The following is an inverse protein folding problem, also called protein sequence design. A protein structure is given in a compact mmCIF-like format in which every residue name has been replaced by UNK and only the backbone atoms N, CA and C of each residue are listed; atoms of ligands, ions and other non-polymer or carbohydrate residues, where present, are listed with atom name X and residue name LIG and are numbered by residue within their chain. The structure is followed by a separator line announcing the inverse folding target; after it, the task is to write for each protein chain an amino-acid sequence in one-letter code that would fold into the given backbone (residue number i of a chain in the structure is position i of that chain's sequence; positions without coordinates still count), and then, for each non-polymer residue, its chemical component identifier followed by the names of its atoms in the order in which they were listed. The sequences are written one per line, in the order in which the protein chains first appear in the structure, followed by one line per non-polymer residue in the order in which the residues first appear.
data_IF_657434928863
#
_entry.id   IF_657434928863
#
_cell.length_a   1.000
_cell.length_b   1.000
_cell.length_c   1.000
_cell.angle_alpha   90.00
_cell.angle_beta   90.00
_cell.angle_gamma   90.00
#
_symmetry.space_group_name_H-M   'P 1'
#
loop_
_entity.id
_entity.type
_entity.pdbx_description
1 polymer ?
#
# COMPACT_ATOMS: atom_id res chain seq x y z
N UNK A 1 6.79 19.04 13.80
CA UNK A 1 7.74 19.91 14.68
C UNK A 1 7.19 20.12 16.11
N UNK A 2 8.04 19.29 17.11
CA UNK A 2 7.75 19.93 18.31
C UNK A 2 7.51 21.33 19.06
N UNK A 3 6.45 21.62 19.90
CA UNK A 3 6.68 22.64 20.13
C UNK A 3 7.89 23.45 20.59
N UNK A 4 8.19 21.93 21.17
CA UNK A 4 10.43 23.01 22.07
C UNK A 4 11.55 23.27 21.22
N UNK A 5 11.17 22.52 19.58
CA UNK A 5 11.95 23.20 18.49
C UNK A 5 11.62 24.43 18.14
N UNK A 6 10.44 25.03 18.44
CA UNK A 6 10.42 26.44 17.73
C UNK A 6 11.52 27.44 19.25
N UNK A 7 10.99 27.04 20.80
CA UNK A 7 12.22 27.50 21.58
C UNK A 7 13.62 27.17 20.93
N UNK A 8 13.91 26.35 20.70
CA UNK A 8 15.32 25.96 20.60
C UNK A 8 15.88 27.16 19.33
N UNK A 9 14.89 26.95 18.27
CA UNK A 9 15.26 27.80 16.80
C UNK A 9 14.88 29.07 17.45
N UNK A 10 14.86 29.16 18.15
CA UNK A 10 14.40 31.47 19.16
C UNK A 10 13.50 31.52 17.42
N UNK A 11 12.33 30.61 16.95
CA UNK A 11 11.47 31.24 16.31
C UNK A 11 9.65 30.58 16.57
N UNK A 12 9.02 32.27 16.56
CA UNK A 12 7.53 32.29 16.75
C UNK A 12 6.95 31.15 16.05
N UNK A 13 5.73 30.87 16.24
CA UNK A 13 4.68 29.80 15.65
C UNK A 13 3.94 31.01 14.95
N UNK A 14 3.96 32.46 15.30
CA UNK A 14 3.38 33.20 14.53
C UNK A 14 4.27 33.69 12.95
N UNK A 15 5.71 33.32 13.39
CA UNK A 15 6.49 34.32 12.20
C UNK A 15 7.14 32.56 11.35
N UNK A 16 6.71 32.23 10.48
CA UNK A 16 7.45 31.24 9.84
C UNK A 16 8.18 31.74 8.42
N UNK A 17 8.97 32.76 8.56
CA UNK A 17 9.75 33.31 8.00
C UNK A 17 11.04 32.26 7.83
N UNK A 18 11.43 32.62 8.87
CA UNK A 18 12.97 31.73 8.77
C UNK A 18 12.63 29.87 8.12
N UNK A 19 11.59 29.63 8.15
CA UNK A 19 11.23 28.30 7.58
C UNK A 19 10.59 28.49 5.59
N UNK A 20 10.30 29.47 5.31
CA UNK A 20 9.91 30.18 4.12
C UNK A 20 11.67 30.22 3.77
N UNK A 21 12.70 30.99 4.23
CA UNK A 21 13.90 31.48 4.26
C UNK A 21 14.46 30.05 3.57
N UNK A 22 14.40 28.99 4.58
CA UNK A 22 15.42 27.90 4.29
C UNK A 22 14.90 27.01 2.57
N UNK A 23 13.90 27.62 1.97
CA UNK A 23 13.24 26.91 0.79
C UNK A 23 12.19 25.80 1.28
N UNK A 24 11.52 25.85 2.62
CA UNK A 24 10.77 24.40 3.00
C UNK A 24 9.47 24.80 2.32
N UNK A 25 8.58 24.05 2.07
CA UNK A 25 7.67 23.80 1.16
C UNK A 25 6.15 23.60 2.39
N UNK A 26 6.51 23.15 3.57
CA UNK A 26 5.94 22.55 4.53
C UNK A 26 6.16 22.33 5.67
N UNK A 27 5.27 22.54 7.38
CA UNK A 27 5.60 22.58 8.14
C UNK A 27 4.80 21.47 8.93
N UNK A 28 5.61 20.14 9.51
CA UNK A 28 4.52 19.26 10.39
C UNK A 28 4.20 19.90 11.65
N UNK A 29 2.86 19.93 11.96
CA UNK A 29 2.77 20.24 13.46
C UNK A 29 2.43 18.04 14.16
N UNK A 30 3.73 17.76 14.49
CA UNK A 30 3.79 16.85 15.43
C UNK A 30 2.86 16.81 16.35
N UNK A 31 2.40 17.65 17.41
CA UNK A 31 1.27 17.56 18.53
C UNK A 31 0.42 18.44 17.71
N UNK A 32 -0.31 17.91 17.88
CA UNK A 32 -1.80 18.95 17.96
C UNK A 32 -1.64 20.03 18.80
N UNK A 33 -2.67 21.35 18.74
CA UNK A 33 -2.79 22.95 19.51
C UNK A 33 -4.47 22.60 19.63
N UNK A 34 -5.34 23.58 19.59
CA UNK A 34 -6.53 23.52 20.07
C UNK A 34 -7.63 23.90 18.54
N UNK A 35 -7.50 23.32 17.53
CA UNK A 35 -7.42 23.40 16.38
C UNK A 35 -7.77 24.72 15.80
N UNK A 36 -8.05 25.76 16.80
CA UNK A 36 -8.19 27.18 16.45
C UNK A 36 -6.65 27.79 15.63
N UNK A 37 -5.23 27.40 16.45
CA UNK A 37 -4.22 27.93 15.76
C UNK A 37 -3.71 27.04 14.39
N UNK A 38 -4.11 26.01 14.41
CA UNK A 38 -4.19 25.24 13.04
C UNK A 38 -4.34 25.74 11.94
N UNK A 39 -5.93 26.17 12.35
CA UNK A 39 -6.86 27.15 11.20
C UNK A 39 -6.06 28.39 10.89
N UNK A 40 -5.87 29.12 12.01
CA UNK A 40 -5.20 30.24 11.68
C UNK A 40 -3.93 30.26 11.03
N UNK A 41 -2.61 29.20 11.20
CA UNK A 41 -1.53 28.83 10.63
C UNK A 41 -1.52 28.36 9.20
N UNK A 42 -2.69 27.68 8.69
CA UNK A 42 -3.01 27.21 7.68
C UNK A 42 -3.15 28.88 6.29
N UNK A 43 -3.17 30.06 7.13
CA UNK A 43 -3.59 31.15 6.26
C UNK A 43 -2.04 32.12 6.31
N UNK A 44 -0.96 31.03 6.95
CA UNK A 44 0.19 32.15 6.89
C UNK A 44 0.78 32.99 5.49
N UNK A 45 1.43 34.19 5.77
CA UNK A 45 1.97 35.08 4.50
C UNK A 45 3.01 34.43 4.16
N UNK A 46 3.40 33.24 4.43
CA UNK A 46 4.87 33.00 3.87
C UNK A 46 4.12 31.82 2.58
N UNK A 47 2.91 31.64 2.46
CA UNK A 47 2.65 30.08 1.86
C UNK A 47 2.82 29.24 2.20
N UNK A 48 3.37 28.54 3.46
CA UNK A 48 3.52 27.48 3.58
C UNK A 48 2.58 26.04 3.87
N UNK A 49 2.86 25.11 3.79
CA UNK A 49 1.42 24.04 3.54
C UNK A 49 2.00 23.42 5.24
N UNK A 50 0.69 22.95 5.80
CA UNK A 50 0.41 22.76 7.01
C UNK A 50 0.43 21.50 6.62
N UNK A 51 1.11 20.41 7.47
CA UNK A 51 1.19 18.62 7.68
C UNK A 51 0.77 18.17 8.78
N UNK A 52 -0.59 17.98 9.20
CA UNK A 52 -1.08 17.57 10.22
C UNK A 52 -0.98 16.22 10.30
N UNK A 53 -0.49 15.43 12.20
CA UNK A 53 -0.41 14.00 12.19
C UNK A 53 -2.02 13.26 11.74
N UNK A 54 -1.95 12.54 11.06
CA UNK A 54 -3.08 12.03 11.14
C UNK A 54 -3.08 10.54 11.54
N UNK A 55 -2.13 10.05 12.90
CA UNK A 55 -2.06 8.72 13.54
C UNK A 55 -2.87 9.12 14.72
N UNK A 56 -3.97 10.00 14.25
CA UNK A 56 -4.92 9.57 15.97
C UNK A 56 -6.25 9.98 15.08
N UNK A 57 -7.07 8.83 15.71
CA UNK A 57 -8.10 8.61 15.68
C UNK A 57 -9.67 9.24 16.54
N UNK A 58 -9.44 10.87 16.51
CA UNK A 58 -10.14 11.41 17.31
C UNK A 58 -10.61 12.62 16.17
N UNK A 59 -11.60 13.58 16.59
CA UNK A 59 -12.22 14.63 15.73
C UNK A 59 -11.35 16.12 15.73
N UNK A 60 -9.89 15.71 15.51
CA UNK A 60 -9.15 17.07 15.35
C UNK A 60 -9.31 17.51 14.52
N UNK A 61 -9.33 16.81 13.21
CA UNK A 61 -9.20 17.73 11.65
C UNK A 61 -10.74 18.29 11.63
N UNK A 62 -11.61 17.45 12.19
CA UNK A 62 -13.28 18.39 12.09
C UNK A 62 -13.16 19.13 13.06
N UNK A 63 -12.42 19.50 13.95
CA UNK A 63 -12.19 20.62 14.71
C UNK A 63 -12.18 21.77 14.36
N UNK A 64 -10.19 21.62 13.44
CA UNK A 64 -9.51 22.55 12.70
C UNK A 64 -10.45 23.04 11.94
N UNK A 65 -10.85 22.02 10.86
CA UNK A 65 -12.13 22.61 9.81
C UNK A 65 -13.18 23.70 10.77
N UNK A 66 -13.48 23.40 11.03
CA UNK A 66 -14.72 24.35 12.04
C UNK A 66 -14.42 26.11 12.88
N UNK A 67 -13.32 25.84 12.31
CA UNK A 67 -12.38 26.99 12.03
C UNK A 67 -12.28 27.87 11.22
N UNK A 68 -12.36 27.49 9.74
CA UNK A 68 -12.39 27.26 8.49
C UNK A 68 -11.31 27.82 8.26
N UNK A 69 -10.70 26.94 8.41
CA UNK A 69 -8.96 26.53 7.83
C UNK A 69 -8.90 26.61 6.16
N UNK A 70 -8.09 26.89 6.31
CA UNK A 70 -7.45 26.88 4.48
C UNK A 70 -7.24 25.94 3.77
N UNK A 71 -8.55 24.98 3.76
CA UNK A 71 -8.09 23.65 3.24
C UNK A 71 -6.92 23.45 2.35
N UNK A 72 -6.80 23.63 1.23
CA UNK A 72 -5.59 23.20 0.38
C UNK A 72 -4.44 23.22 0.66
N UNK A 73 -4.15 24.14 1.83
CA UNK A 73 -2.69 23.84 2.04
C UNK A 73 -2.55 23.03 3.63
N UNK A 74 -3.86 22.07 3.81
CA UNK A 74 -3.90 20.85 4.54
C UNK A 74 -3.58 19.68 4.57
N UNK A 75 -2.28 18.95 4.59
CA UNK A 75 -1.61 17.94 3.94
C UNK A 75 -2.05 17.01 5.65
N UNK A 76 -2.24 15.55 5.21
CA UNK A 76 -2.10 14.75 6.68
C UNK A 76 -0.80 14.06 6.25
N UNK A 77 -0.09 13.82 7.30
CA UNK A 77 0.97 12.57 7.37
C UNK A 77 0.71 11.55 8.51
N UNK A 78 1.17 10.55 8.27
CA UNK A 78 1.26 9.88 9.41
C UNK A 78 2.26 9.68 10.53
N UNK A 79 2.07 9.42 11.44
CA UNK A 79 3.83 9.11 11.98
C UNK A 79 4.22 7.96 11.68
N UNK A 80 5.84 7.45 11.93
CA UNK A 80 6.36 6.17 11.55
C UNK A 80 6.44 5.61 13.17
N UNK A 81 7.48 4.88 13.32
CA UNK A 81 6.80 4.09 14.69
C UNK A 81 8.85 3.37 14.95
N UNK A 82 9.94 4.25 15.40
CA UNK A 82 10.98 3.38 15.67
C UNK A 82 11.22 2.02 16.84
N UNK A 83 10.33 1.75 17.62
CA UNK A 83 10.24 0.59 18.37
C UNK A 83 9.32 -0.16 17.53
N UNK A 84 10.00 -1.60 17.45
CA UNK A 84 9.39 -3.00 16.96
C UNK A 84 7.93 -2.98 18.17
N UNK A 85 7.18 -3.23 17.18
CA UNK A 85 5.82 -3.69 17.89
C UNK A 85 4.89 -2.08 18.07
N UNK A 86 4.80 -1.40 17.95
CA UNK A 86 4.88 0.16 18.08
C UNK A 86 3.63 0.96 17.14
N UNK A 87 4.25 -0.13 15.75
CA UNK A 87 3.35 0.89 14.87
C UNK A 87 1.94 0.20 14.52
N UNK A 88 1.01 1.16 13.81
CA UNK A 88 -0.08 0.98 13.88
C UNK A 88 -0.66 -0.50 13.33
N UNK A 89 -2.01 -0.66 14.07
CA UNK A 89 -2.68 -1.77 13.03
C UNK A 89 -3.21 -1.33 12.19
N UNK A 90 -3.61 -1.89 11.17
CA UNK A 90 -4.64 -1.98 9.91
C UNK A 90 -5.41 -1.22 10.05
N UNK A 91 -6.71 -1.80 10.97
CA UNK A 91 -8.22 -1.39 11.08
C UNK A 91 -8.09 0.37 11.95
N UNK A 92 -7.28 0.23 12.21
CA UNK A 92 -6.68 1.35 13.43
C UNK A 92 -6.30 2.94 12.11
N UNK A 93 -5.02 2.63 11.70
CA UNK A 93 -4.75 3.34 10.26
C UNK A 93 -5.83 3.39 9.28
N UNK A 94 -6.90 2.41 8.67
CA UNK A 94 -7.88 2.94 7.88
C UNK A 94 -8.60 3.66 9.05
N UNK A 95 -8.98 3.70 9.44
CA UNK A 95 -9.92 4.66 10.56
C UNK A 95 -9.60 6.24 10.68
N UNK A 96 -7.94 6.04 10.84
CA UNK A 96 -7.17 7.45 10.79
C UNK A 96 -7.55 7.84 9.58
N UNK A 97 -7.06 7.51 8.32
CA UNK A 97 -6.53 7.95 6.99
C UNK A 97 -7.73 8.55 6.45
N UNK A 98 -8.93 7.31 6.72
CA UNK A 98 -10.68 8.00 6.55
C UNK A 98 -10.86 9.35 6.36
N UNK A 99 -10.84 9.37 7.55
CA UNK A 99 -10.96 10.77 8.10
C UNK A 99 -10.78 12.08 7.46
N UNK A 100 -9.04 11.80 7.23
CA UNK A 100 -8.78 13.08 6.30
C UNK A 100 -8.77 12.49 4.83
N UNK A 101 -9.20 11.63 4.22
CA UNK A 101 -9.39 11.50 2.97
C UNK A 101 -10.96 11.87 2.30
N UNK A 102 -11.91 11.29 3.56
CA UNK A 102 -13.35 12.18 3.16
C UNK A 102 -13.57 13.49 3.05
N UNK A 103 -12.42 14.65 3.76
CA UNK A 103 -12.42 16.15 3.78
C UNK A 103 -11.46 16.22 2.57
N UNK A 104 -10.73 15.39 1.76
CA UNK A 104 -10.25 16.09 0.28
C UNK A 104 -8.82 16.04 1.24
N UNK A 105 -8.40 16.10 1.82
CA UNK A 105 -6.72 16.71 2.61
C UNK A 105 -5.90 15.60 1.80
N UNK A 106 -4.55 16.01 1.04
CA UNK A 106 -4.10 14.98 0.54
C UNK A 106 -3.22 14.08 1.87
N UNK A 107 -3.01 13.11 1.98
CA UNK A 107 -2.62 12.08 2.67
C UNK A 107 -1.06 11.74 2.63
N UNK A 108 -0.40 11.17 3.54
CA UNK A 108 1.22 10.71 3.41
C UNK A 108 1.15 9.40 4.58
N UNK A 109 2.02 8.45 4.27
CA UNK A 109 2.39 7.27 4.87
C UNK A 109 3.75 7.07 5.19
N UNK A 110 4.49 6.39 6.04
CA UNK A 110 5.81 6.31 5.89
C UNK A 110 6.13 4.74 5.93
N UNK A 111 7.12 3.98 5.05
CA UNK A 111 7.57 3.07 4.54
C UNK A 111 8.94 3.11 5.23
N UNK A 112 9.60 1.38 5.41
CA UNK A 112 10.83 1.26 6.25
C UNK A 112 11.74 0.70 5.11
N UNK A 113 12.74 1.26 4.61
CA UNK A 113 13.62 0.78 3.46
C UNK A 113 14.46 0.01 4.41
N UNK A 114 14.83 -1.32 3.47
CA UNK A 114 15.71 -2.55 4.34
C UNK A 114 16.97 -2.09 4.26
N UNK A 115 17.94 -2.42 5.68
CA UNK A 115 19.29 -1.74 6.09
C UNK A 115 19.59 -0.99 5.74
N UNK A 116 18.53 0.47 5.56
CA UNK A 116 18.75 2.04 5.74
C UNK A 116 19.19 2.00 7.28
N UNK A 117 20.04 2.81 8.02
CA UNK A 117 20.72 3.26 9.09
C UNK A 117 20.22 4.23 9.98
N UNK A 118 19.81 5.77 9.08
CA UNK A 118 20.07 6.91 9.86
C UNK A 118 18.47 6.84 10.00
N UNK A 119 17.80 7.20 11.29
CA UNK A 119 16.87 7.40 11.83
C UNK A 119 17.02 9.04 12.89
N UNK A 120 16.12 9.40 13.60
CA UNK A 120 15.92 10.53 14.58
C UNK A 120 16.48 10.10 16.01
N UNK A 121 16.37 8.70 15.89
CA UNK A 121 16.81 8.35 17.32
C UNK A 121 17.38 7.78 17.16
N UNK A 122 18.60 7.30 18.67
CA UNK A 122 19.21 5.68 18.71
C UNK A 122 18.45 4.69 18.75
N UNK A 123 17.38 4.43 18.80
CA UNK A 123 16.24 3.25 18.73
C UNK A 123 15.81 3.43 17.30
N UNK A 124 15.92 2.42 16.53
CA UNK A 124 16.03 2.21 15.13
C UNK A 124 15.79 0.52 14.56
N UNK A 125 14.43 0.40 14.73
CA UNK A 125 13.99 -0.89 14.28
C UNK A 125 13.21 -0.70 13.08
N UNK A 126 14.01 0.16 11.89
CA UNK A 126 12.71 0.70 11.06
C UNK A 126 11.63 1.87 11.59
N UNK A 127 11.34 2.62 10.39
CA UNK A 127 10.67 3.48 10.47
C UNK A 127 9.46 3.35 9.47
N UNK A 128 8.50 2.31 9.62
CA UNK A 128 7.00 2.39 9.10
C UNK A 128 5.98 3.06 10.18
N UNK A 129 4.80 3.16 9.24
CA UNK A 129 3.80 4.08 9.75
C UNK A 129 2.92 2.55 10.64
N UNK A 130 2.56 1.33 9.41
CA UNK A 130 2.28 0.02 10.08
C UNK A 130 3.30 -1.26 10.63
N UNK A 131 2.67 -1.53 11.31
CA UNK A 131 3.13 -2.51 12.09
C UNK A 131 3.46 -3.81 11.15
N UNK A 132 2.93 -4.04 10.17
CA UNK A 132 2.79 -5.11 9.54
C UNK A 132 3.98 -5.09 8.22
N UNK A 133 4.07 -3.87 8.30
CA UNK A 133 5.40 -3.47 7.29
C UNK A 133 7.37 -3.86 7.27
N UNK A 134 7.04 -3.89 8.58
CA UNK A 134 8.27 -3.82 9.48
C UNK A 134 9.30 -4.48 8.79
N UNK A 135 8.88 -6.09 8.15
CA UNK A 135 9.99 -6.74 7.12
C UNK A 135 9.24 -7.30 6.44
N UNK A 136 8.76 -6.54 5.64
CA UNK A 136 8.60 -7.11 4.24
C UNK A 136 9.71 -6.08 3.22
N UNK A 137 9.12 -6.23 2.04
CA UNK A 137 10.22 -5.83 1.32
C UNK A 137 9.54 -4.25 0.85
N UNK A 138 10.60 -3.31 0.91
CA UNK A 138 10.04 -1.89 0.01
C UNK A 138 8.97 -1.93 -0.36
N UNK A 139 8.75 -2.55 -1.96
CA UNK A 139 8.00 -2.31 -2.88
C UNK A 139 6.90 -2.71 -2.24
N UNK A 140 6.35 -3.87 -1.85
CA UNK A 140 5.42 -4.77 -1.02
C UNK A 140 4.25 -3.49 -0.03
N UNK A 141 5.41 -2.78 0.49
CA UNK A 141 5.09 -1.55 1.61
C UNK A 141 4.18 -1.02 0.51
N UNK A 142 5.18 -0.13 0.04
CA UNK A 142 4.61 0.66 -0.67
C UNK A 142 3.47 0.44 -1.81
N UNK A 143 3.16 -0.54 -2.62
CA UNK A 143 1.86 -1.28 -3.11
C UNK A 143 1.03 -1.38 -1.97
N UNK A 144 1.02 -1.52 -0.99
CA UNK A 144 -0.10 -1.55 -0.14
C UNK A 144 -0.50 -0.16 0.16
N UNK A 145 0.57 0.43 0.54
CA UNK A 145 -0.24 1.73 0.76
C UNK A 145 -1.39 2.03 -0.10
N UNK A 146 -0.80 2.18 -1.29
CA UNK A 146 -0.99 2.97 -2.62
C UNK A 146 -2.67 1.96 -2.55
N UNK A 147 -2.67 0.77 -2.34
CA UNK A 147 -3.70 -0.69 -2.94
C UNK A 147 -5.12 0.22 -1.56
N UNK A 148 -4.61 0.45 -0.85
CA UNK A 148 -5.81 1.14 0.14
C UNK A 148 -6.69 1.93 -0.35
N UNK A 149 -6.05 2.57 -1.10
CA UNK A 149 -6.71 4.01 -1.57
C UNK A 149 -7.06 5.00 -0.62
N UNK A 150 -6.36 5.46 0.59
CA UNK A 150 -6.51 6.12 1.55
C UNK A 150 -5.05 6.68 1.83
N UNK A 151 -3.52 6.57 1.11
CA UNK A 151 -2.98 6.90 0.96
C UNK A 151 -1.98 7.77 -0.28
N UNK A 152 -1.57 8.69 -1.18
CA UNK A 152 -1.50 9.66 -1.75
C UNK A 152 -0.32 9.85 -1.82
N UNK A 153 0.35 10.08 -1.53
CA UNK A 153 2.03 9.87 -0.53
C UNK A 153 2.83 8.50 0.42
N UNK A 154 3.86 8.22 -0.30
CA UNK A 154 4.52 7.23 0.72
C UNK A 154 6.01 7.83 0.42
N UNK A 155 6.59 7.75 1.71
CA UNK A 155 7.44 8.52 2.44
C UNK A 155 8.26 7.09 3.18
N UNK A 156 9.66 7.32 2.72
CA UNK A 156 11.00 6.35 3.05
C UNK A 156 11.17 7.20 4.32
N UNK A 157 10.97 6.49 5.90
CA UNK A 157 11.51 6.95 7.14
C UNK A 157 12.95 6.76 7.29
N UNK A 158 13.68 6.34 6.76
CA UNK A 158 14.74 5.70 7.28
C UNK A 158 15.80 6.13 5.84
N UNK A 159 16.91 6.54 6.43
CA UNK A 159 18.22 6.99 5.33
C UNK A 159 18.95 6.06 5.04
N UNK A 160 19.79 5.90 4.31
CA UNK A 160 19.82 5.63 2.63
C UNK A 160 19.38 4.60 2.37
N UNK A 161 18.01 4.59 1.25
CA UNK A 161 17.36 3.96 1.11
C UNK A 161 18.53 3.15 -0.57
N UNK A 162 18.65 1.88 -0.62
CA UNK A 162 19.99 1.28 -1.92
C UNK A 162 19.48 2.47 -3.10
N UNK A 163 20.71 2.45 -3.90
CA UNK A 163 19.91 3.39 -4.78
C UNK A 163 18.94 2.01 -6.13
N UNK A 164 19.31 0.79 -5.66
CA UNK A 164 18.48 -0.37 -6.53
C UNK A 164 16.79 -0.38 -6.49
N UNK A 165 16.79 -0.06 -4.57
CA UNK A 165 15.59 -0.44 -4.02
C UNK A 165 14.71 0.81 -4.65
N UNK A 166 15.24 2.01 -4.98
CA UNK A 166 14.59 3.42 -5.64
C UNK A 166 14.61 3.54 -6.91
N UNK A 167 15.05 2.84 -7.82
CA UNK A 167 15.29 2.38 -8.94
C UNK A 167 13.48 1.12 -9.62
N UNK A 168 14.07 -0.02 -8.84
CA UNK A 168 12.52 -0.75 -8.08
C UNK A 168 11.32 0.39 -7.69
N UNK A 169 10.97 1.10 -6.84
CA UNK A 169 9.92 2.11 -6.67
C UNK A 169 9.41 3.14 -7.43
N UNK A 170 10.56 3.09 -8.27
CA UNK A 170 10.72 4.38 -9.91
C UNK A 170 9.73 3.90 -10.82
N UNK A 171 10.05 2.37 -11.01
CA UNK A 171 9.46 1.33 -11.71
C UNK A 171 8.32 1.16 -11.55
N UNK A 172 7.32 1.13 -10.46
CA UNK A 172 6.49 0.97 -9.64
C UNK A 172 5.00 1.41 -10.52
N UNK A 173 4.04 0.73 -10.71
CA UNK A 173 2.66 0.90 -11.21
C UNK A 173 2.05 1.34 -9.75
N UNK A 174 1.82 2.60 -9.19
CA UNK A 174 1.22 3.03 -8.04
C UNK A 174 -0.40 2.54 -7.79
N UNK A 175 -0.81 2.43 -9.44
CA UNK A 175 -2.48 2.58 -9.48
C UNK A 175 -3.08 0.81 -9.17
N UNK A 176 -2.03 0.09 -9.74
CA UNK A 176 -2.60 -1.59 -10.11
C UNK A 176 -1.34 -2.19 -9.22
N UNK A 177 -1.62 -3.38 -8.79
CA UNK A 177 -0.95 -4.61 -8.40
C UNK A 177 -0.52 -5.35 -9.19
N UNK A 178 0.43 -5.42 -9.27
CA UNK A 178 1.39 -6.88 -10.12
C UNK A 178 1.90 -7.71 -9.38
N UNK A 179 1.35 -9.00 -9.48
CA UNK A 179 1.88 -10.24 -8.47
C UNK A 179 3.13 -10.98 -9.22
N UNK A 180 3.92 -10.84 -8.67
CA UNK A 180 5.82 -11.40 -9.02
C UNK A 180 5.21 -13.08 -8.84
N UNK A 181 5.25 -13.76 -9.64
CA UNK A 181 4.96 -15.27 -9.23
C UNK A 181 5.87 -16.24 -10.28
N UNK A 182 6.31 -17.51 -9.45
CA UNK A 182 6.73 -18.77 -9.60
C UNK A 182 5.68 -19.58 -10.80
N UNK A 183 5.87 -19.66 -11.96
CA UNK A 183 5.54 -20.62 -13.07
C UNK A 183 5.66 -22.37 -12.17
N UNK A 184 4.43 -23.21 -12.38
CA UNK A 184 4.58 -24.42 -12.10
C UNK A 184 5.62 -25.14 -13.32
N UNK A 185 6.30 -26.19 -13.55
CA UNK A 185 7.11 -26.92 -14.25
C UNK A 185 6.29 -27.13 -15.23
N UNK A 186 4.88 -27.79 -14.75
CA UNK A 186 4.15 -28.39 -16.07
C UNK A 186 2.92 -27.07 -16.56
N UNK A 187 3.51 -26.04 -16.30
CA UNK A 187 2.30 -25.16 -16.79
C UNK A 187 2.60 -25.48 -18.75
N UNK A 188 1.01 -24.75 -19.28
CA UNK A 188 1.03 -25.72 -20.41
C UNK A 188 0.85 -23.95 -21.26
N UNK A 189 1.45 -23.91 -22.35
CA UNK A 189 1.57 -22.75 -23.14
C UNK A 189 0.38 -21.62 -22.80
N UNK A 190 -0.83 -22.55 -23.09
CA UNK A 190 -2.47 -21.94 -22.98
C UNK A 190 -2.59 -20.84 -21.57
N UNK A 191 -1.79 -21.80 -20.65
CA UNK A 191 -1.74 -21.24 -19.43
C UNK A 191 -0.80 -20.09 -19.12
N UNK A 192 0.15 -20.57 -19.53
CA UNK A 192 1.02 -19.39 -19.37
C UNK A 192 0.90 -17.81 -20.26
N UNK A 193 -0.09 -17.51 -21.25
CA UNK A 193 -1.04 -16.89 -21.89
C UNK A 193 -2.19 -16.52 -21.03
N UNK A 194 -2.77 -17.35 -20.24
CA UNK A 194 -3.98 -17.15 -20.00
C UNK A 194 -3.01 -15.96 -18.19
N UNK A 195 -2.10 -16.48 -17.66
CA UNK A 195 -1.58 -15.80 -16.88
C UNK A 195 -0.75 -14.81 -17.25
N UNK A 196 -0.46 -14.47 -18.04
CA UNK A 196 1.00 -13.03 -18.02
C UNK A 196 0.64 -12.01 -19.49
N UNK A 197 -0.26 -12.18 -20.33
CA UNK A 197 -0.66 -11.96 -21.49
C UNK A 197 -2.40 -11.31 -21.05
N UNK A 198 -2.73 -10.87 -19.96
CA UNK A 198 -3.83 -10.52 -19.75
C UNK A 198 -3.84 -9.50 -18.52
N UNK A 199 -4.82 -8.24 -18.43
CA UNK A 199 -4.89 -7.66 -17.42
C UNK A 199 -6.38 -8.63 -16.68
N UNK A 200 -6.54 -8.80 -15.45
CA UNK A 200 -7.14 -9.35 -14.66
C UNK A 200 -8.00 -8.68 -13.73
N UNK A 201 -9.54 -9.20 -13.70
CA UNK A 201 -10.29 -8.73 -13.05
C UNK A 201 -10.81 -9.68 -11.92
N UNK A 202 -10.57 -9.33 -10.74
CA UNK A 202 -11.48 -9.66 -9.83
C UNK A 202 -13.10 -10.08 -9.88
N UNK A 203 -13.88 -10.75 -10.19
CA UNK A 203 -15.46 -10.72 -10.39
C UNK A 203 -15.86 -10.37 -8.98
N UNK A 204 -17.44 -9.26 -9.07
CA UNK A 204 -17.61 -8.58 -8.03
C UNK A 204 -18.39 -9.41 -7.03
N UNK A 205 -18.92 -10.39 -7.05
CA UNK A 205 -19.32 -11.32 -6.29
C UNK A 205 -18.90 -12.02 -5.87
N UNK A 206 -17.55 -11.83 -5.05
CA UNK A 206 -16.78 -12.73 -4.27
C UNK A 206 -16.95 -13.74 -3.31
N UNK A 207 -16.07 -14.38 -2.83
CA UNK A 207 -16.09 -15.42 -2.13
C UNK A 207 -14.60 -15.50 -1.33
N UNK A 208 -14.66 -15.97 -0.24
CA UNK A 208 -13.84 -16.12 0.83
C UNK A 208 -12.55 -17.42 0.23
N UNK A 209 -12.89 -18.21 -0.48
CA UNK A 209 -11.74 -19.33 -1.24
C UNK A 209 -11.04 -18.93 -1.89
N UNK A 210 -11.19 -18.15 -2.91
CA UNK A 210 -10.71 -17.72 -4.25
C UNK A 210 -10.74 -16.26 -4.63
N UNK A 211 -10.05 -15.24 -5.58
CA UNK A 211 -9.83 -14.22 -6.15
C UNK A 211 -10.31 -14.94 -7.87
N UNK A 212 -11.50 -14.90 -8.35
CA UNK A 212 -11.29 -15.01 -9.36
C UNK A 212 -11.72 -14.35 -10.66
N UNK A 213 -10.79 -14.48 -11.90
CA UNK A 213 -10.76 -13.80 -13.18
C UNK A 213 -11.69 -14.80 -13.93
N UNK A 214 -12.55 -13.73 -14.54
CA UNK A 214 -14.18 -14.86 -14.84
C UNK A 214 -14.04 -14.26 -16.52
N UNK A 215 -13.40 -13.64 -16.70
CA UNK A 215 -13.44 -12.62 -18.46
C UNK A 215 -12.27 -13.88 -18.93
N UNK A 216 -11.73 -14.25 -18.86
CA UNK A 216 -10.34 -14.63 -19.55
C UNK A 216 -10.63 -16.01 -20.18
N UNK A 217 -11.55 -16.65 -19.32
CA UNK A 217 -12.29 -17.92 -19.92
C UNK A 217 -12.90 -17.86 -21.41
N UNK A 218 -13.49 -16.57 -21.79
CA UNK A 218 -14.39 -16.56 -22.52
C UNK A 218 -13.10 -16.33 -23.99
N UNK A 219 -12.31 -16.25 -23.87
CA UNK A 219 -11.12 -15.79 -24.81
C UNK A 219 -9.97 -16.79 -25.06
N UNK A 220 -10.25 -17.79 -24.46
CA UNK A 220 -9.35 -19.05 -25.22
C UNK A 220 -10.42 -20.02 -24.76
N UNK A 221 -9.82 -20.98 -25.92
CA UNK A 221 -10.71 -22.27 -26.45
C UNK A 221 -9.42 -23.40 -26.81
N UNK A 222 -8.58 -23.35 -26.49
CA UNK A 222 -7.34 -24.41 -26.56
C UNK A 222 -7.53 -25.95 -25.45
N UNK A 223 -6.71 -26.77 -25.98
CA UNK A 223 -7.08 -27.81 -25.49
C UNK A 223 -6.15 -27.57 -23.79
N UNK A 224 -6.62 -27.61 -23.03
CA UNK A 224 -6.00 -27.44 -21.23
C UNK A 224 -5.56 -28.89 -20.33
N UNK A 225 -5.13 -29.72 -20.84
CA UNK A 225 -5.27 -31.04 -20.34
C UNK A 225 -4.82 -31.03 -18.56
N UNK A 226 -5.38 -32.13 -17.76
CA UNK A 226 -5.35 -31.92 -16.24
C UNK A 226 -3.54 -32.13 -16.24
N UNK A 227 -2.65 -31.26 -15.40
CA UNK A 227 -2.02 -30.95 -14.65
C UNK A 227 -1.03 -32.41 -14.16
N UNK A 228 0.11 -33.10 -13.88
CA UNK A 228 0.66 -33.93 -13.20
C UNK A 228 1.33 -33.10 -11.62
N UNK A 229 0.88 -31.87 -11.37
CA UNK A 229 1.39 -30.82 -9.95
C UNK A 229 0.25 -31.22 -9.33
N UNK A 230 0.31 -30.97 -8.22
CA UNK A 230 -0.96 -31.19 -6.65
C UNK A 230 -1.97 -30.25 -7.07
N UNK A 231 -3.04 -31.16 -6.98
CA UNK A 231 -4.41 -30.74 -6.69
C UNK A 231 -5.07 -30.13 -5.48
N UNK A 232 -4.36 -29.84 -4.55
CA UNK A 232 -4.35 -29.28 -3.21
C UNK A 232 -3.09 -28.07 -3.08
N UNK A 233 -4.40 -27.09 -3.00
CA UNK A 233 -4.04 -25.55 -3.04
C UNK A 233 -4.11 -25.00 -1.94
N UNK A 234 -2.75 -23.88 -2.08
CA UNK A 234 -2.08 -23.70 -0.37
C UNK A 234 -2.61 -21.99 -0.90
N UNK A 235 -2.41 -20.76 -0.22
CA UNK A 235 -3.15 -19.35 -0.79
C UNK A 235 -1.91 -18.88 -1.31
N UNK A 236 -1.93 -18.06 -2.19
CA UNK A 236 -1.03 -17.49 -3.12
C UNK A 236 -1.26 -18.86 -4.04
N UNK A 237 -1.36 -19.46 -4.39
CA UNK A 237 -1.50 -21.07 -5.61
C UNK A 237 -2.25 -20.37 -6.71
N UNK A 238 -2.04 -20.05 -7.67
CA UNK A 238 -2.58 -19.75 -8.80
C UNK A 238 -2.88 -21.00 -9.60
N UNK A 239 -4.13 -20.90 -9.80
CA UNK A 239 -4.63 -21.76 -10.49
C UNK A 239 -5.73 -21.98 -11.94
N UNK A 240 -5.60 -22.62 -12.76
CA UNK A 240 -6.48 -22.59 -14.10
C UNK A 240 -7.58 -23.87 -14.26
N UNK A 241 -8.84 -23.78 -14.47
CA UNK A 241 -9.46 -24.56 -14.73
C UNK A 241 -8.84 -25.61 -16.16
N UNK A 242 -9.10 -26.97 -15.99
CA UNK A 242 -8.20 -27.74 -17.03
C UNK A 242 -9.80 -28.60 -17.86
N UNK A 243 -9.37 -29.08 -18.65
CA UNK A 243 -10.78 -29.85 -19.64
C UNK A 243 -11.27 -30.81 -18.94
N UNK A 244 -11.02 -31.24 -17.58
CA UNK A 244 -12.69 -31.21 -17.00
C UNK A 244 -13.37 -30.55 -15.88
N UNK A 245 -13.31 -29.19 -16.48
CA UNK A 245 -13.61 -28.04 -15.54
C UNK A 245 -14.71 -27.72 -16.50
N UNK A 246 -15.14 -28.51 -17.45
CA UNK A 246 -16.25 -27.83 -18.52
C UNK A 246 -16.52 -25.90 -19.13
N UNK A 247 -17.39 -25.86 -18.32
CA UNK A 247 -17.75 -23.94 -18.79
C UNK A 247 -16.88 -23.11 -17.89
N UNK A 248 -15.76 -23.42 -16.60
CA UNK A 248 -15.18 -23.06 -16.38
C UNK A 248 -13.64 -23.29 -16.60
N UNK A 249 -13.53 -24.51 -17.68
CA UNK A 249 -12.57 -24.62 -18.19
C UNK A 249 -11.61 -22.65 -18.58
N UNK A 250 -10.08 -22.63 -18.29
CA UNK A 250 -9.67 -21.62 -18.53
C UNK A 250 -9.67 -20.57 -17.54
N UNK A 251 -10.81 -20.53 -16.80
CA UNK A 251 -11.08 -19.76 -15.41
C UNK A 251 -10.05 -19.51 -14.41
N UNK A 252 -9.18 -18.44 -14.32
CA UNK A 252 -8.05 -18.25 -13.70
C UNK A 252 -8.10 -17.89 -12.35
N UNK A 253 -8.20 -18.30 -11.01
CA UNK A 253 -8.19 -17.88 -9.76
C UNK A 253 -6.58 -18.40 -8.84
N UNK A 254 -7.00 -16.87 -7.84
CA UNK A 254 -5.91 -17.04 -7.16
C UNK A 254 -6.39 -17.86 -5.90
N UNK A 255 -5.86 -18.41 -4.82
CA UNK A 255 -6.69 -19.03 -3.54
C UNK A 255 -6.00 -18.57 -2.40
N UNK A 256 -7.25 -18.19 -1.96
CA UNK A 256 -7.10 -17.63 -0.31
C UNK A 256 -7.08 -18.41 0.83
N UNK A 257 -7.96 -19.59 0.58
CA UNK A 257 -8.14 -20.49 1.92
C UNK A 257 -8.01 -21.50 0.99
N UNK A 258 -6.65 -23.00 1.57
CA UNK A 258 -6.65 -24.19 1.12
C UNK A 258 -7.82 -24.95 0.64
N UNK A 259 -7.72 -26.00 -0.09
CA UNK A 259 -8.33 -26.51 -0.90
C UNK A 259 -8.11 -27.92 -2.07
N UNK A 260 -8.51 -28.76 -2.38
CA UNK A 260 -8.75 -29.42 -3.23
C UNK A 260 -9.55 -29.30 -4.22
N UNK A 261 -8.91 -29.52 -5.44
CA UNK A 261 -9.93 -29.67 -6.70
C UNK A 261 -8.93 -30.42 -8.27
N UNK A 262 -9.42 -31.19 -8.22
CA UNK A 262 -8.42 -31.92 -9.40
C UNK A 262 -9.55 -31.75 -10.54
N UNK A 263 -9.78 -30.57 -11.01
CA UNK A 263 -10.49 -29.76 -12.26
C UNK A 263 -9.34 -28.60 -12.93
N UNK A 264 -8.74 -28.16 -11.07
CA UNK A 264 -8.10 -27.32 -11.64
C UNK A 264 -6.54 -27.42 -11.78
N UNK A 265 -5.47 -26.77 -12.53
CA UNK A 265 -4.05 -27.08 -12.57
C UNK A 265 -3.40 -25.97 -11.95
N UNK A 266 -2.58 -26.52 -11.14
CA UNK A 266 -1.66 -25.18 -10.15
C UNK A 266 -0.74 -24.59 -11.47
N UNK A 267 -0.88 -23.25 -12.00
CA UNK A 267 0.07 -23.11 -12.47
C UNK A 267 1.36 -21.67 -12.54
N UNK A 268 0.69 -21.21 -11.24
CA UNK A 268 2.04 -20.56 -10.21
C UNK A 268 2.16 -20.46 -9.00
N UNK A 269 2.86 -19.76 -8.61
CA UNK A 269 2.48 -19.63 -7.30
C UNK A 269 3.09 -17.75 -6.94
N UNK A 270 2.46 -17.44 -6.27
CA UNK A 270 2.93 -15.61 -5.88
C UNK A 270 3.90 -15.93 -4.89
N UNK A 271 5.19 -14.83 -4.99
CA UNK A 271 5.90 -14.92 -4.07
C UNK A 271 5.69 -14.57 -2.75
N UNK A 272 5.61 -15.19 -1.93
CA UNK A 272 5.46 -15.38 -0.50
C UNK A 272 5.51 -13.65 0.18
N UNK A 273 6.26 -12.71 0.10
CA UNK A 273 6.24 -11.67 0.26
C UNK A 273 5.33 -10.80 -0.47
N UNK A 274 4.51 -10.89 -0.49
CA UNK A 274 3.21 -10.40 -1.57
C UNK A 274 2.01 -10.98 -1.34
N UNK A 275 2.05 -11.85 -0.12
CA UNK A 275 0.76 -12.30 0.01
C UNK A 275 -0.35 -11.64 0.70
N UNK A 276 0.36 -10.60 1.61
CA UNK A 276 -0.04 -9.45 2.05
C UNK A 276 -1.43 -8.61 1.13
N UNK A 277 -0.92 -8.61 -0.40
CA UNK A 277 -1.47 -7.78 -1.33
C UNK A 277 -2.77 -8.27 -1.70
N UNK A 278 -2.93 -9.68 -1.38
CA UNK A 278 -4.02 -10.49 -1.71
C UNK A 278 -5.47 -9.75 -1.30
N UNK A 279 -5.31 -9.09 0.44
CA UNK A 279 -6.65 -8.61 0.51
C UNK A 279 -7.02 -7.36 0.19
N UNK A 280 -6.22 -7.06 -0.69
CA UNK A 280 -6.34 -5.84 -1.04
C UNK A 280 -6.85 -5.66 -2.39
N UNK A 281 -6.86 -6.63 -3.38
CA UNK A 281 -8.00 -7.07 -4.52
C UNK A 281 -9.45 -7.18 -4.31
N UNK A 282 -9.88 -5.97 -3.81
CA UNK A 282 -11.74 -6.25 -3.67
C UNK A 282 -12.43 -6.73 -4.86
N UNK A 283 -13.61 -6.31 -4.89
CA UNK A 283 -14.70 -6.50 -6.07
C UNK A 283 -14.09 -5.73 -6.88
N UNK A 284 -13.85 -6.32 -8.23
CA UNK A 284 -13.80 -5.33 -9.38
C UNK A 284 -12.37 -4.85 -9.20
N UNK A 285 -11.53 -5.12 -8.49
CA UNK A 285 -10.42 -4.69 -8.88
C UNK A 285 -9.35 -5.72 -10.11
N UNK A 286 -8.87 -4.29 -10.12
CA UNK A 286 -7.64 -4.97 -11.51
C UNK A 286 -6.00 -6.01 -10.87
N UNK A 287 -5.81 -6.29 -11.83
CA UNK A 287 -4.20 -7.12 -11.27
C UNK A 287 -3.43 -8.02 -12.09
N UNK A 288 -2.37 -7.77 -12.20
CA UNK A 288 -1.77 -8.51 -13.34
C UNK A 288 -0.47 -9.68 -12.37
N UNK A 289 -0.21 -10.20 -13.47
CA UNK A 289 1.06 -11.43 -13.19
C UNK A 289 2.54 -10.82 -13.98
N UNK A 290 3.78 -11.02 -12.91
CA UNK A 290 4.97 -11.21 -13.93
C UNK A 290 5.99 -12.58 -13.56
N UNK A 291 6.57 -12.98 -14.20
CA UNK A 291 7.62 -14.03 -13.48
C UNK A 291 8.41 -13.42 -12.63
N UNK A 292 8.84 -13.70 -11.51
CA UNK A 292 9.98 -13.49 -10.66
C UNK A 292 11.34 -13.34 -11.75
N UNK A 293 11.68 -12.49 -11.90
CA UNK A 293 13.06 -12.35 -12.23
C UNK A 293 14.05 -12.73 -10.77
N UNK A 294 15.02 -13.82 -10.84
CA UNK A 294 16.40 -14.14 -9.98
C UNK A 294 16.83 -13.22 -9.61
#
# INVERSE_FOLDING_TARGET
MSPNIFDQLGVSYQDLSYFASLGADAIRLDAGFDGHQEAWLSYNSQGLNLELNMSNDVEYLSNILSYSANRPFLYGCHNFYPQRGTGLPFDFFVACSRRFKRAGIETAAFVTAPGATIGPWDINDGLPTLEMHRDCPLQVQVQHLFSTGLIDSVLIGNAYAKQEDLQKLGALNRYQITFAVTPSADIQPVERQILLDNLHERRGDINDITIRSTEVRKRYHDFNRVNDDRHTFQRGDVVIGNEQFGKYQHELQIVQQPHTDTRKNLVATINPDQLVLLDAIGPWAKFSFEVAHD
#
